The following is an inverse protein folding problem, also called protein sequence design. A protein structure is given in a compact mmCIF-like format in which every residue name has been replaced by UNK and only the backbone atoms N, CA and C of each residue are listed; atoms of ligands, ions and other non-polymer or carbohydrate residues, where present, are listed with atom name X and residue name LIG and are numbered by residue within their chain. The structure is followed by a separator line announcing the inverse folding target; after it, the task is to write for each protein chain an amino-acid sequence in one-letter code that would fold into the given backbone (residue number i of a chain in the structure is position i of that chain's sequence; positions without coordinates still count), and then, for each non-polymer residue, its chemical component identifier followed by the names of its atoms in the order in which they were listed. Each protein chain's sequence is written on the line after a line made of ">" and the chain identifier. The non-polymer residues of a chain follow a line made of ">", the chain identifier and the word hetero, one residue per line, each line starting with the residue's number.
data_IF_538519049976
#
_entry.id   IF_538519049976
#
_cell.length_a   1.000
_cell.length_b   1.000
_cell.length_c   1.000
_cell.angle_alpha   90.00
_cell.angle_beta   90.00
_cell.angle_gamma   90.00
#
_symmetry.space_group_name_H-M   'P 1'
#
loop_
_entity.id
_entity.type
_entity.pdbx_description
1 polymer ?
#
# COMPACT_ATOMS: atom_id res chain seq x y z
N UNK A 1 -18.11 -32.25 -8.66
CA UNK A 1 -18.57 -30.78 -8.21
C UNK A 1 -17.26 -30.15 -8.36
N UNK A 2 -17.00 -29.42 -9.63
CA UNK A 2 -16.19 -28.46 -10.20
C UNK A 2 -16.72 -27.26 -10.12
N UNK A 3 -15.84 -26.53 -8.86
CA UNK A 3 -16.07 -25.17 -8.44
C UNK A 3 -15.74 -24.20 -9.77
N UNK A 4 -17.28 -24.01 -10.14
CA UNK A 4 -17.69 -22.28 -10.85
C UNK A 4 -16.98 -20.80 -10.35
N UNK A 5 -15.98 -21.03 -9.92
CA UNK A 5 -15.32 -19.97 -9.49
C UNK A 5 -14.46 -18.88 -10.40
N UNK A 6 -14.55 -19.30 -11.12
CA UNK A 6 -13.35 -18.62 -12.54
C UNK A 6 -14.47 -17.41 -12.99
N UNK A 7 -15.97 -17.32 -12.75
CA UNK A 7 -15.86 -16.05 -13.83
C UNK A 7 -15.55 -14.61 -12.98
N UNK A 8 -15.81 -14.67 -11.87
CA UNK A 8 -15.91 -13.04 -11.42
C UNK A 8 -14.94 -12.19 -11.16
N UNK A 9 -13.59 -13.66 -11.28
CA UNK A 9 -12.29 -12.92 -11.41
C UNK A 9 -11.87 -12.73 -12.48
N UNK A 10 -12.26 -13.00 -14.03
CA UNK A 10 -12.33 -12.42 -15.37
C UNK A 10 -13.15 -11.10 -15.48
N UNK A 11 -14.22 -11.19 -15.06
CA UNK A 11 -14.90 -9.94 -14.89
C UNK A 11 -14.78 -8.53 -14.02
N UNK A 12 -14.00 -9.18 -12.50
CA UNK A 12 -13.51 -8.02 -11.66
C UNK A 12 -12.43 -7.46 -13.27
N UNK A 13 -11.26 -8.39 -13.00
CA UNK A 13 -10.18 -7.99 -13.80
C UNK A 13 -10.55 -6.99 -15.67
N UNK A 14 -11.61 -7.42 -15.93
CA UNK A 14 -11.70 -6.83 -17.35
C UNK A 14 -12.78 -5.10 -16.98
N UNK A 15 -13.32 -5.26 -15.94
CA UNK A 15 -13.99 -4.17 -15.24
C UNK A 15 -12.80 -3.24 -14.69
N UNK A 16 -11.80 -3.86 -14.09
CA UNK A 16 -10.73 -3.00 -14.15
C UNK A 16 -9.71 -2.08 -15.20
N UNK A 17 -9.46 -3.23 -16.03
CA UNK A 17 -9.07 -2.84 -17.34
C UNK A 17 -9.43 -1.74 -18.10
N UNK A 18 -11.23 -1.91 -18.13
CA UNK A 18 -11.97 -1.28 -18.92
C UNK A 18 -11.46 -0.03 -17.91
N UNK A 19 -11.53 0.79 -16.92
CA UNK A 19 -11.93 1.53 -16.23
C UNK A 19 -10.61 2.51 -16.19
N UNK A 20 -9.44 1.88 -16.37
CA UNK A 20 -8.23 2.21 -17.07
C UNK A 20 -8.28 3.16 -18.26
N UNK A 21 -8.59 2.14 -19.31
CA UNK A 21 -9.01 2.76 -20.47
C UNK A 21 -9.76 4.68 -20.73
N UNK A 22 -10.31 4.50 -19.56
CA UNK A 22 -11.59 5.44 -19.88
C UNK A 22 -11.40 6.32 -18.58
N UNK A 23 -10.54 6.18 -18.11
CA UNK A 23 -10.47 6.88 -16.43
C UNK A 23 -10.09 8.75 -17.16
N UNK A 24 -9.66 8.91 -18.03
CA UNK A 24 -9.33 10.13 -18.11
C UNK A 24 -10.97 10.81 -18.91
N UNK A 25 -11.46 9.96 -19.70
CA UNK A 25 -12.58 11.05 -20.64
C UNK A 25 -13.79 10.79 -19.17
N UNK A 26 -13.95 9.63 -18.56
CA UNK A 26 -14.78 9.60 -17.14
C UNK A 26 -14.66 10.45 -16.16
N UNK A 27 -12.86 10.59 -15.79
CA UNK A 27 -13.04 11.59 -15.08
C UNK A 27 -13.33 12.97 -15.28
N UNK A 28 -13.30 13.55 -16.70
CA UNK A 28 -13.91 14.58 -17.36
C UNK A 28 -15.27 14.77 -16.67
N UNK A 29 -15.93 13.79 -17.42
CA UNK A 29 -17.93 13.82 -17.41
C UNK A 29 -17.88 13.52 -16.05
N UNK A 30 -17.05 13.21 -14.96
CA UNK A 30 -17.68 13.39 -13.86
C UNK A 30 -17.60 14.42 -13.05
N UNK A 31 -16.45 15.33 -13.34
CA UNK A 31 -15.82 16.59 -13.27
C UNK A 31 -17.52 17.74 -13.30
N UNK A 32 -17.76 17.27 -14.92
CA UNK A 32 -18.78 18.40 -15.51
C UNK A 32 -19.94 18.30 -14.31
N UNK A 33 -20.69 16.95 -14.32
CA UNK A 33 -21.75 16.45 -12.96
C UNK A 33 -21.11 17.29 -11.76
N UNK A 34 -20.15 17.89 -11.48
CA UNK A 34 -19.63 18.01 -9.95
C UNK A 34 -19.46 17.13 -8.92
N UNK A 35 -20.08 15.68 -9.27
CA UNK A 35 -18.89 14.22 -8.50
C UNK A 35 -17.93 14.22 -7.86
N UNK A 36 -16.84 14.99 -9.13
CA UNK A 36 -15.69 14.83 -8.50
C UNK A 36 -15.14 16.28 -7.73
N UNK A 37 -14.30 16.43 -6.92
CA UNK A 37 -13.71 17.44 -6.66
C UNK A 37 -12.59 17.61 -7.66
N UNK A 38 -12.24 19.12 -7.60
CA UNK A 38 -10.74 19.16 -8.42
C UNK A 38 -9.47 18.68 -8.46
N UNK A 39 -9.43 18.46 -7.02
CA UNK A 39 -8.26 18.06 -6.21
C UNK A 39 -8.43 16.46 -6.57
N UNK A 40 -8.79 15.72 -6.99
CA UNK A 40 -9.53 13.90 -6.65
C UNK A 40 -8.92 14.27 -8.63
N UNK A 41 -9.72 15.07 -9.37
CA UNK A 41 -9.44 15.18 -10.92
C UNK A 41 -7.72 15.38 -11.02
N UNK A 42 -7.00 15.76 -10.54
CA UNK A 42 -5.69 16.43 -10.58
C UNK A 42 -5.01 14.98 -10.31
N UNK A 43 -5.18 14.35 -8.74
CA UNK A 43 -4.37 12.89 -9.17
C UNK A 43 -4.60 11.90 -9.93
N UNK A 44 -5.66 11.89 -10.28
CA UNK A 44 -5.76 10.81 -11.62
C UNK A 44 -5.36 10.99 -12.81
N UNK A 45 -5.30 12.71 -13.17
CA UNK A 45 -4.17 12.97 -13.96
C UNK A 45 -2.85 13.12 -14.21
N UNK A 46 -2.46 13.12 -12.85
CA UNK A 46 -1.02 13.11 -12.35
C UNK A 46 -0.75 11.79 -12.43
N UNK A 47 -1.40 10.64 -12.15
CA UNK A 47 -1.22 9.28 -11.95
C UNK A 47 -1.53 8.69 -13.58
N UNK A 48 -2.28 9.40 -14.72
CA UNK A 48 -2.26 8.94 -15.82
C UNK A 48 -1.04 9.48 -16.91
N UNK A 49 -1.01 10.35 -16.92
CA UNK A 49 0.38 11.38 -17.05
C UNK A 49 0.83 12.26 -16.48
N UNK A 50 1.84 11.53 -15.25
CA UNK A 50 2.83 12.10 -14.56
C UNK A 50 3.74 13.60 -15.08
N UNK A 51 4.36 13.42 -16.07
CA UNK A 51 4.70 14.65 -17.02
C UNK A 51 4.11 16.03 -17.22
N UNK A 52 3.02 15.48 -16.96
CA UNK A 52 2.36 16.70 -17.78
C UNK A 52 1.69 17.61 -16.06
N UNK A 53 2.75 17.36 -14.99
CA UNK A 53 2.34 18.14 -13.56
C UNK A 53 3.98 17.69 -13.10
N UNK A 54 4.68 19.03 -13.83
CA UNK A 54 6.28 18.70 -13.16
C UNK A 54 6.38 19.61 -12.14
N UNK A 55 5.13 20.29 -11.47
CA UNK A 55 5.53 20.89 -9.98
C UNK A 55 4.67 20.34 -8.85
N UNK A 56 4.06 19.28 -8.62
CA UNK A 56 3.27 18.40 -7.73
C UNK A 56 2.94 17.12 -7.47
N UNK A 57 1.54 17.14 -7.91
CA UNK A 57 1.57 15.37 -7.91
C UNK A 57 2.36 14.70 -8.86
N UNK A 58 1.85 15.46 -10.23
CA UNK A 58 2.99 14.40 -11.40
C UNK A 58 4.90 14.16 -10.90
N UNK A 59 4.93 15.61 -10.06
CA UNK A 59 6.86 15.24 -9.79
C UNK A 59 6.57 14.16 -8.55
N UNK A 60 5.61 14.21 -7.66
CA UNK A 60 5.86 13.38 -6.56
C UNK A 60 6.04 11.59 -7.32
N UNK A 61 5.41 11.57 -8.15
CA UNK A 61 4.92 10.36 -8.77
C UNK A 61 6.31 9.92 -9.48
N UNK A 62 6.96 10.87 -10.80
CA UNK A 62 7.86 10.42 -10.84
C UNK A 62 9.45 10.25 -10.28
N UNK A 63 9.25 11.29 -9.42
CA UNK A 63 10.90 11.29 -8.42
C UNK A 63 10.51 9.65 -7.65
N UNK A 64 9.39 9.05 -7.39
CA UNK A 64 9.38 8.08 -6.69
C UNK A 64 9.63 6.85 -7.76
N UNK A 65 9.03 7.11 -8.48
CA UNK A 65 9.66 6.10 -9.45
C UNK A 65 10.87 6.22 -10.58
N UNK A 66 11.17 7.09 -10.16
CA UNK A 66 13.28 7.23 -10.19
C UNK A 66 13.40 6.78 -9.23
N UNK A 67 13.53 7.35 -8.13
CA UNK A 67 14.01 6.13 -6.86
C UNK A 67 14.15 5.48 -6.75
N UNK A 68 12.69 3.94 -7.47
CA UNK A 68 12.61 3.01 -7.63
C UNK A 68 13.67 2.27 -8.62
N UNK A 69 13.66 3.03 -9.94
CA UNK A 69 14.39 2.74 -10.86
C UNK A 69 16.17 2.87 -10.54
N UNK A 70 16.21 3.87 -9.77
CA UNK A 70 17.77 3.91 -9.47
C UNK A 70 18.74 3.10 -8.46
N UNK A 71 17.61 2.51 -7.51
CA UNK A 71 18.02 1.52 -6.71
C UNK A 71 18.38 0.06 -7.18
N UNK A 72 18.52 -0.51 -8.55
CA UNK A 72 18.44 -1.57 -9.26
C UNK A 72 18.21 -2.60 -7.95
N UNK A 73 19.14 -3.55 -8.31
CA UNK A 73 19.23 -5.46 -7.73
C UNK A 73 19.67 -5.09 -5.88
N UNK A 74 20.90 -4.71 -5.77
CA UNK A 74 21.24 -4.01 -4.50
C UNK A 74 21.06 -3.11 -3.43
N UNK A 75 20.53 -1.84 -4.25
CA UNK A 75 20.29 -0.76 -4.13
C UNK A 75 21.67 0.31 -4.00
N UNK A 76 21.91 1.87 -3.42
CA UNK A 76 22.48 2.49 -4.02
C UNK A 76 23.36 2.74 -2.23
N UNK A 77 22.62 1.51 -1.67
CA UNK A 77 23.89 1.86 0.25
C UNK A 77 22.39 2.61 1.08
N UNK A 78 22.54 2.02 2.62
CA UNK A 78 21.86 2.66 3.55
C UNK A 78 22.05 4.42 3.50
N UNK A 79 21.49 5.12 3.96
CA UNK A 79 21.50 6.04 3.64
C UNK A 79 21.81 7.23 2.88
N UNK A 80 22.50 6.60 1.37
CA UNK A 80 22.47 7.40 0.54
C UNK A 80 21.66 7.48 -0.51
N UNK A 81 20.62 7.75 -0.27
CA UNK A 81 19.62 7.89 -0.98
C UNK A 81 19.66 9.34 -1.74
N UNK A 82 19.25 9.71 -2.59
CA UNK A 82 19.40 11.47 -3.55
C UNK A 82 17.72 11.66 -3.32
N UNK A 83 17.24 10.88 -3.36
CA UNK A 83 15.19 11.75 -3.51
C UNK A 83 14.53 11.79 -1.75
N UNK A 84 15.70 11.75 -0.76
CA UNK A 84 15.47 11.74 0.19
C UNK A 84 16.21 12.98 0.75
N UNK A 85 17.05 13.41 0.05
CA UNK A 85 17.61 14.89 0.24
C UNK A 85 16.37 16.14 0.21
N UNK A 86 15.03 15.82 -0.36
CA UNK A 86 14.19 17.15 -0.56
C UNK A 86 13.80 16.96 -1.97
N UNK A 87 14.23 16.23 -3.00
CA UNK A 87 13.54 16.01 -4.23
C UNK A 87 12.17 15.08 -4.34
N UNK A 88 12.44 13.71 -3.55
CA UNK A 88 10.74 13.51 -3.56
C UNK A 88 9.74 13.96 -2.24
N UNK A 89 8.81 14.62 -2.59
CA UNK A 89 8.02 15.53 -1.08
C UNK A 89 7.29 14.13 -0.55
N UNK A 90 7.29 14.35 0.42
CA UNK A 90 6.73 13.07 1.63
C UNK A 90 7.01 11.69 1.91
N UNK A 91 8.86 11.53 1.33
CA UNK A 91 9.57 10.78 1.44
C UNK A 91 9.68 10.02 2.38
N UNK A 92 9.17 10.12 3.28
CA UNK A 92 9.15 9.79 5.32
C UNK A 92 7.96 9.25 5.65
N UNK A 93 6.79 10.14 4.50
CA UNK A 93 5.74 9.15 4.65
C UNK A 93 4.82 7.99 3.97
N UNK A 94 4.14 8.75 2.63
CA UNK A 94 3.46 7.67 1.88
C UNK A 94 4.23 7.22 0.90
N UNK A 95 5.47 7.62 0.66
CA UNK A 95 6.38 7.03 -0.39
C UNK A 95 7.82 6.45 0.03
N UNK A 96 7.84 6.01 1.47
CA UNK A 96 8.87 5.60 2.29
C UNK A 96 9.29 4.41 1.41
N UNK A 97 8.31 3.32 0.96
CA UNK A 97 8.92 2.12 0.13
C UNK A 97 9.79 2.62 -0.97
N UNK A 98 9.55 4.25 -2.01
CA UNK A 98 10.90 4.49 -2.61
C UNK A 98 12.16 4.59 -2.42
N UNK A 99 11.85 5.18 -1.22
CA UNK A 99 13.62 5.33 -0.66
C UNK A 99 13.86 4.05 -0.22
N UNK A 100 12.85 2.74 0.55
CA UNK A 100 13.43 1.29 0.71
C UNK A 100 13.99 1.10 -0.76
N UNK A 101 13.54 1.24 -2.01
CA UNK A 101 13.98 0.44 -3.30
C UNK A 101 14.94 1.35 -3.36
N UNK A 102 15.29 2.80 -3.02
CA UNK A 102 16.17 3.11 -4.05
C UNK A 102 17.81 2.88 -2.90
N UNK A 103 17.31 2.40 -1.53
CA UNK A 103 18.97 2.77 -0.70
C UNK A 103 19.31 0.72 -0.69
N UNK A 104 18.22 -0.03 -0.63
CA UNK A 104 18.20 -1.17 -0.66
C UNK A 104 17.75 -2.08 -1.87
N UNK A 105 17.82 -1.49 -2.73
CA UNK A 105 17.21 -1.98 -4.30
C UNK A 105 16.16 -3.09 -3.73
N UNK A 106 15.94 -3.66 -5.00
CA UNK A 106 14.81 -5.04 -4.89
C UNK A 106 14.91 -6.09 -3.81
N UNK A 107 16.57 -6.46 -3.53
CA UNK A 107 16.49 -7.42 -2.05
C UNK A 107 16.04 -6.90 -1.23
N UNK A 108 15.94 -5.73 -0.20
CA UNK A 108 15.21 -5.04 0.25
C UNK A 108 14.05 -4.80 -0.03
N UNK A 109 13.40 -4.46 -1.16
CA UNK A 109 11.75 -3.96 -1.27
C UNK A 109 11.29 -5.31 -0.66
N UNK A 110 11.35 -7.23 -2.10
CA UNK A 110 10.81 -8.07 -1.77
C UNK A 110 11.08 -8.50 -0.21
N UNK A 111 12.56 -8.28 0.57
CA UNK A 111 12.19 -8.55 1.63
C UNK A 111 11.33 -7.42 2.82
N UNK A 112 10.65 -7.10 2.71
CA UNK A 112 9.92 -6.14 3.26
C UNK A 112 8.47 -6.34 3.17
N UNK A 113 7.78 -7.06 1.51
CA UNK A 113 7.28 -7.35 1.23
C UNK A 113 6.83 -9.20 2.33
N UNK A 114 7.91 -9.62 1.99
CA UNK A 114 8.33 -10.95 2.97
C UNK A 114 7.56 -11.11 4.24
N UNK A 115 8.43 -9.72 5.38
CA UNK A 115 7.84 -9.77 6.48
C UNK A 115 6.72 -9.18 6.59
N UNK A 116 6.12 -8.36 5.76
CA UNK A 116 4.53 -8.21 5.58
C UNK A 116 3.82 -9.58 5.76
N UNK A 117 4.11 -10.65 4.77
CA UNK A 117 3.50 -11.62 4.03
C UNK A 117 3.69 -12.93 5.46
N UNK A 118 4.63 -12.64 6.15
CA UNK A 118 5.13 -13.79 7.45
C UNK A 118 4.16 -12.59 8.61
N UNK A 119 4.08 -11.63 9.02
CA UNK A 119 3.07 -11.04 9.92
C UNK A 119 1.22 -11.50 9.48
N UNK A 120 1.00 -11.43 8.39
CA UNK A 120 -0.06 -11.55 7.74
C UNK A 120 -0.45 -13.31 8.05
N UNK A 121 0.43 -13.95 7.68
CA UNK A 121 0.70 -15.27 7.95
C UNK A 121 0.09 -15.94 9.67
N UNK A 122 1.47 -15.69 10.07
CA UNK A 122 1.18 -15.22 11.59
C UNK A 122 -0.14 -14.91 12.50
N UNK A 123 -1.01 -13.59 11.83
CA UNK A 123 -2.04 -13.20 12.15
C UNK A 123 -2.84 -14.29 11.77
N UNK A 124 -2.90 -15.26 10.64
CA UNK A 124 -4.10 -16.28 10.60
C UNK A 124 -4.20 -17.59 11.25
N UNK A 125 -2.81 -17.50 11.70
CA UNK A 125 -2.56 -18.75 12.67
C UNK A 125 -3.02 -18.25 13.79
N UNK A 126 -3.17 -17.09 14.41
CA UNK A 126 -3.58 -16.57 15.63
C UNK A 126 -5.19 -16.80 15.32
N UNK A 127 -6.26 -16.16 14.69
CA UNK A 127 -7.15 -16.00 14.42
C UNK A 127 -7.74 -17.59 14.21
N UNK A 128 -7.26 -18.52 13.32
CA UNK A 128 -7.59 -19.78 13.28
C UNK A 128 -7.27 -20.46 15.28
N UNK A 129 -6.52 -20.55 15.77
CA UNK A 129 -6.79 -21.35 16.58
C UNK A 129 -6.70 -20.44 18.16
N UNK A 130 -8.04 -19.07 17.70
CA UNK A 130 -8.43 -18.23 18.97
C UNK A 130 -9.72 -19.08 19.58
N UNK A 131 -9.60 -18.95 21.13
CA UNK A 131 -10.53 -19.86 21.68
C UNK A 131 -12.02 -19.13 21.46
N UNK A 132 -12.21 -18.20 21.38
CA UNK A 132 -13.44 -17.43 21.00
C UNK A 132 -14.07 -16.84 19.78
N UNK A 133 -14.72 -16.93 18.81
CA UNK A 133 -15.46 -16.17 17.56
C UNK A 133 -15.01 -14.75 17.46
N UNK A 134 -15.02 -14.16 18.41
CA UNK A 134 -14.93 -12.69 18.62
C UNK A 134 -13.27 -12.14 18.48
N UNK A 135 -12.83 -12.76 19.48
CA UNK A 135 -11.24 -12.77 19.32
C UNK A 135 -10.53 -13.07 18.11
N UNK A 136 -11.09 -14.50 17.56
CA UNK A 136 -11.06 -14.82 15.72
C UNK A 136 -11.15 -13.49 15.05
N UNK A 137 -12.44 -13.02 14.66
CA UNK A 137 -12.82 -11.71 14.56
C UNK A 137 -12.10 -10.39 14.36
N UNK A 138 -11.86 -10.04 15.57
CA UNK A 138 -11.08 -8.69 15.88
C UNK A 138 -9.68 -9.43 15.43
N UNK A 139 -8.69 -10.22 14.80
CA UNK A 139 -7.58 -10.59 14.65
C UNK A 139 -7.53 -10.58 13.01
N UNK A 140 -8.67 -11.21 12.91
CA UNK A 140 -8.73 -11.11 11.24
C UNK A 140 -9.24 -9.62 10.74
N UNK A 141 -9.26 -8.73 11.76
CA UNK A 141 -10.55 -7.32 11.19
C UNK A 141 -9.15 -6.72 11.07
N UNK A 142 -7.67 -6.76 11.99
CA UNK A 142 -6.03 -6.21 12.22
C UNK A 142 -5.38 -6.80 11.11
N UNK A 143 -5.73 -8.25 10.37
CA UNK A 143 -4.90 -8.56 9.35
C UNK A 143 -5.52 -7.93 8.27
N UNK A 144 -6.89 -7.85 7.92
CA UNK A 144 -7.28 -6.87 6.53
C UNK A 144 -6.68 -5.67 6.98
N UNK A 145 -6.94 -4.80 8.19
CA UNK A 145 -6.20 -3.68 7.94
C UNK A 145 -4.91 -3.86 7.64
N UNK A 146 -4.11 -4.12 8.11
CA UNK A 146 -2.43 -4.11 7.57
C UNK A 146 -2.47 -4.24 6.67
N UNK A 147 -3.29 -5.21 5.61
CA UNK A 147 -2.70 -6.14 4.44
C UNK A 147 -3.18 -5.00 3.44
N UNK A 148 -3.95 -4.34 3.58
CA UNK A 148 -4.92 -3.69 2.79
C UNK A 148 -4.26 -2.65 3.11
N UNK A 149 -3.45 -2.15 3.43
CA UNK A 149 -2.83 -0.61 3.63
C UNK A 149 -1.53 -1.14 3.14
N UNK A 150 -0.79 -1.99 3.50
CA UNK A 150 0.45 -2.29 2.53
C UNK A 150 0.30 -2.56 1.12
N UNK A 151 -0.41 -3.25 1.10
CA UNK A 151 -0.86 -2.89 -0.69
C UNK A 151 -1.34 -2.10 -1.30
N UNK A 152 -1.94 -1.32 -0.80
CA UNK A 152 -2.53 0.05 -1.20
C UNK A 152 -1.11 0.80 -1.37
N UNK A 153 -0.53 1.16 -0.17
CA UNK A 153 0.93 1.13 -0.26
C UNK A 153 1.58 1.61 -1.16
N UNK A 154 2.26 -0.03 -1.49
CA UNK A 154 3.06 -0.82 -2.84
C UNK A 154 2.18 -0.46 -3.97
N UNK A 155 0.64 -0.30 -4.43
CA UNK A 155 0.35 -0.14 -5.44
C UNK A 155 -0.07 1.35 -6.03
N UNK A 156 0.63 2.67 -4.96
CA UNK A 156 0.81 3.80 -5.01
C UNK A 156 2.34 4.24 -5.73
N UNK A 157 2.41 3.63 -4.81
CA UNK A 157 4.19 3.85 -4.84
C UNK A 157 4.99 3.19 -6.40
N UNK A 158 4.09 2.52 -6.37
CA UNK A 158 4.56 2.03 -7.92
C UNK A 158 3.75 2.57 -9.00
N UNK A 159 2.84 3.61 -9.06
CA UNK A 159 2.03 3.84 -9.90
C UNK A 159 1.28 3.21 -10.48
N UNK A 160 0.44 1.73 -9.76
CA UNK A 160 -0.62 1.46 -10.54
C UNK A 160 -1.70 1.97 -10.30
N UNK A 161 -1.82 2.61 -8.68
CA UNK A 161 -3.17 3.32 -8.70
C UNK A 161 -3.19 4.75 -7.97
N UNK A 162 -3.36 5.63 -8.45
CA UNK A 162 -3.62 7.18 -8.40
C UNK A 162 -3.36 7.19 -6.54
N UNK A 163 -2.37 8.36 -6.73
CA UNK A 163 -1.84 8.72 -4.83
C UNK A 163 -3.07 9.05 -3.95
N UNK A 164 -2.78 7.99 -3.10
CA UNK A 164 -3.77 8.06 -1.75
C UNK A 164 -3.65 8.69 -0.44
N UNK A 165 -2.19 8.80 -0.73
CA UNK A 165 -1.73 9.28 0.68
C UNK A 165 -1.36 8.06 1.98
N UNK A 166 -1.43 6.93 1.67
CA UNK A 166 -1.29 6.24 2.15
C UNK A 166 -0.29 5.37 3.05
N UNK A 167 -0.36 5.36 4.18
CA UNK A 167 1.33 5.18 4.49
C UNK A 167 1.57 3.66 5.08
N UNK A 168 2.82 3.43 4.91
CA UNK A 168 3.25 2.30 5.19
C UNK A 168 3.45 1.74 6.64
N UNK A 169 2.51 0.58 7.22
CA UNK A 169 2.48 0.67 8.32
C UNK A 169 3.82 0.26 9.15
N UNK A 170 3.97 0.38 10.26
CA UNK A 170 5.55 0.78 11.24
C UNK A 170 6.27 1.16 11.12
N UNK A 171 6.63 1.46 8.97
CA UNK A 171 8.06 1.89 8.34
C UNK A 171 7.52 3.62 8.26
N UNK A 172 6.41 4.10 7.53
CA UNK A 172 6.34 5.34 7.97
C UNK A 172 6.03 6.23 8.45
N UNK A 173 6.83 7.70 8.87
CA UNK A 173 6.86 8.40 10.01
C UNK A 173 5.22 9.06 9.95
N UNK A 174 4.87 8.71 11.65
CA UNK A 174 3.47 8.87 11.75
C UNK A 174 3.29 8.89 13.21
N UNK A 175 3.38 9.89 14.23
CA UNK A 175 3.64 9.62 15.28
C UNK A 175 2.13 8.99 15.73
N UNK A 176 0.72 9.18 15.45
CA UNK A 176 -0.51 8.87 15.69
C UNK A 176 -1.18 7.26 14.30
N UNK A 177 -0.49 7.27 13.94
CA UNK A 177 -0.45 6.06 12.83
C UNK A 177 0.24 4.70 13.79
N UNK A 178 1.27 5.13 14.19
CA UNK A 178 2.11 3.87 15.07
C UNK A 178 1.29 3.60 16.48
N UNK A 179 1.57 4.64 17.30
CA UNK A 179 0.18 4.43 18.36
C UNK A 179 -1.14 3.74 18.03
N UNK A 180 -2.12 3.70 16.52
CA UNK A 180 -3.33 2.82 16.43
C UNK A 180 -2.56 1.83 16.06
N UNK A 181 -1.73 1.05 15.43
CA UNK A 181 -0.90 0.25 15.05
C UNK A 181 -0.59 -0.59 16.11
N UNK A 182 0.26 0.49 17.21
CA UNK A 182 0.45 -0.53 18.43
C UNK A 182 -0.76 -0.96 19.08
N UNK A 183 -1.68 -0.35 19.17
CA UNK A 183 -3.26 -0.41 20.08
C UNK A 183 -3.69 -2.19 19.45
N UNK A 184 -3.56 -2.02 17.98
CA UNK A 184 -3.94 -3.22 16.75
C UNK A 184 -2.92 -4.59 17.70
N UNK A 185 -2.10 -4.29 17.62
CA UNK A 185 -0.86 -5.20 18.06
C UNK A 185 -1.29 -5.46 19.21
N UNK A 186 -1.44 -4.46 20.61
CA UNK A 186 -1.58 -5.11 21.75
C UNK A 186 -3.38 -5.69 21.67
N UNK A 187 -4.19 -5.80 20.90
CA UNK A 187 -5.12 -6.32 20.97
C UNK A 187 -4.63 -7.98 20.24
N UNK A 188 -3.90 -8.09 19.08
CA UNK A 188 -3.69 -9.62 18.80
C UNK A 188 -3.10 -10.11 19.78
N UNK A 189 -2.20 -9.71 20.27
CA UNK A 189 -1.21 -10.10 21.42
C UNK A 189 -1.97 -10.58 22.44
N UNK A 190 -2.97 -10.10 23.26
CA UNK A 190 -3.95 -10.13 24.17
C UNK A 190 -5.07 -11.71 23.66
N UNK A 191 -5.35 -11.64 22.27
CA UNK A 191 -5.82 -13.11 21.91
C UNK A 191 -5.29 -14.16 21.55
N UNK A 192 -3.66 -13.95 21.39
CA UNK A 192 -2.97 -15.00 21.18
C UNK A 192 -2.15 -15.30 22.43
N UNK A 193 -2.25 -14.72 23.49
CA UNK A 193 -2.05 -14.98 24.96
C UNK A 193 -2.82 -16.12 25.53
N UNK A 194 -4.61 -15.74 24.93
CA UNK A 194 -5.45 -16.93 25.18
C UNK A 194 -5.60 -18.07 24.80
N UNK A 195 -4.57 -18.46 23.84
CA UNK A 195 -4.54 -19.84 22.86
C UNK A 195 -3.86 -20.51 23.81
N UNK A 196 -4.63 -21.64 24.66
CA UNK A 196 -4.08 -22.42 25.38
C UNK A 196 -3.18 -23.30 24.10
N UNK A 197 -2.16 -23.66 24.64
CA UNK A 197 -1.15 -24.46 23.97
C UNK A 197 -1.33 -26.34 24.47
N UNK A 198 -2.30 -26.90 23.65
CA UNK A 198 -2.15 -28.65 23.94
C UNK A 198 -1.01 -28.84 24.41
N UNK A 199 -0.44 -28.94 25.36
CA UNK A 199 0.52 -30.24 25.43
C UNK A 199 0.50 -31.34 25.18
#
# INVERSE_FOLDING_TARGET
>A
MACKVKWPFFTIGALGLGTLAFAGPIGKFLMTIKLLQPYQFRRIEAWLNPESDPTDKGFQVLQGLYAIGSGGLVGQGLGESIQKLGFLPESQNDMIFAIICEELGLFGAVSIILIFLFMIYRFMLIANNAPDLFGALLVVGVMGHIAIQVILNIAVVTNTIPNTGITLPFISYGGTSVLFLLMEMGIVLSVSNQIKLEK
#
